data_IF_777174496946
#
_entry.id   IF_777174496946
#
_cell.length_a   1.000
_cell.length_b   1.000
_cell.length_c   1.000
_cell.angle_alpha   90.00
_cell.angle_beta   90.00
_cell.angle_gamma   90.00
#
_symmetry.space_group_name_H-M   'P 1'
#
loop_
_entity.id
_entity.type
_entity.pdbx_description
1 polymer ?
#
# COMPACT_ATOMS: atom_id res chain seq x y z
N UNK A 1 -19.07 11.09 45.58
CA UNK A 1 -18.87 11.41 45.16
C UNK A 1 -17.41 11.31 44.90
N UNK A 2 -16.93 9.88 44.12
CA UNK A 2 -15.39 9.82 44.23
C UNK A 2 -14.85 10.44 42.98
N UNK A 3 -13.69 11.52 44.01
CA UNK A 3 -12.62 11.86 43.13
C UNK A 3 -11.46 11.17 41.91
N UNK A 4 -11.75 10.69 40.68
CA UNK A 4 -11.39 10.44 39.70
C UNK A 4 -9.56 11.14 40.17
N UNK A 5 -8.73 10.28 40.73
CA UNK A 5 -7.20 11.05 40.47
C UNK A 5 -6.75 10.57 39.49
N UNK A 6 -6.65 11.56 39.03
CA UNK A 6 -5.94 11.64 37.48
C UNK A 6 -4.34 11.36 37.89
N UNK A 7 -4.10 10.13 37.03
CA UNK A 7 -2.81 9.86 36.88
C UNK A 7 -1.97 10.66 36.11
N UNK A 8 -1.43 11.99 36.26
CA UNK A 8 -0.58 12.82 35.99
C UNK A 8 0.88 11.70 35.39
N UNK A 9 0.56 11.24 34.32
CA UNK A 9 2.33 10.50 33.60
C UNK A 9 3.06 11.08 33.70
N UNK A 10 4.24 11.31 33.88
CA UNK A 10 5.38 12.37 33.91
C UNK A 10 6.06 11.62 32.39
N UNK A 11 5.91 12.96 31.52
CA UNK A 11 5.84 12.38 29.98
C UNK A 11 7.80 13.42 30.01
N UNK A 12 8.59 12.62 30.58
CA UNK A 12 9.73 13.58 30.79
C UNK A 12 10.67 13.15 29.15
N UNK A 13 10.47 12.40 28.10
CA UNK A 13 10.79 13.33 26.92
C UNK A 13 10.43 14.13 25.95
N UNK A 14 9.37 14.66 26.82
CA UNK A 14 9.06 16.38 26.22
C UNK A 14 9.83 17.02 26.06
N UNK A 15 10.64 17.38 27.31
CA UNK A 15 11.61 18.18 27.52
C UNK A 15 12.63 18.29 26.63
N UNK A 16 13.00 16.51 26.00
CA UNK A 16 13.89 16.27 24.88
C UNK A 16 13.63 16.46 23.67
N UNK A 17 12.37 16.99 23.63
CA UNK A 17 12.11 16.95 22.43
C UNK A 17 11.65 18.44 21.61
N UNK A 18 12.66 19.33 22.56
CA UNK A 18 12.55 20.73 22.06
C UNK A 18 10.93 21.21 21.50
N UNK A 19 11.41 22.14 20.56
CA UNK A 19 10.28 22.88 19.97
C UNK A 19 9.20 21.75 19.23
N UNK A 20 8.55 21.00 19.64
CA UNK A 20 7.92 19.87 18.67
C UNK A 20 6.69 19.75 19.47
N UNK A 21 5.58 20.09 19.78
CA UNK A 21 4.50 20.10 19.94
C UNK A 21 4.02 18.56 20.53
N UNK A 22 3.52 19.12 22.07
CA UNK A 22 3.23 17.77 22.73
C UNK A 22 2.10 17.27 22.58
N UNK A 23 0.91 17.74 21.72
CA UNK A 23 -0.21 17.37 21.10
C UNK A 23 0.15 17.61 19.51
N UNK A 24 -0.59 17.01 18.47
CA UNK A 24 -0.71 17.28 17.10
C UNK A 24 -2.36 17.24 16.88
N UNK A 25 -2.64 18.25 16.08
CA UNK A 25 -3.96 17.91 14.81
C UNK A 25 -3.32 16.74 13.83
N UNK A 26 -4.28 15.59 14.24
CA UNK A 26 -4.39 14.67 13.07
C UNK A 26 -5.35 14.54 12.09
N UNK A 27 -4.86 14.13 10.90
CA UNK A 27 -5.86 14.33 9.86
C UNK A 27 -7.10 13.64 9.80
N UNK A 28 -8.48 13.72 9.93
CA UNK A 28 -9.70 13.01 10.95
C UNK A 28 -10.41 12.10 9.58
N UNK A 29 -9.44 11.83 8.64
CA UNK A 29 -10.35 11.39 6.92
C UNK A 29 -8.96 9.70 6.79
N UNK A 30 -9.86 9.12 5.70
CA UNK A 30 -8.94 8.22 5.46
C UNK A 30 -7.45 8.46 5.18
N UNK A 31 -6.76 7.10 4.52
CA UNK A 31 -5.92 7.65 3.95
C UNK A 31 -5.61 8.08 2.92
N UNK A 32 -6.82 7.46 2.10
CA UNK A 32 -6.58 8.34 0.37
C UNK A 32 -6.89 9.57 0.38
N UNK A 33 -8.00 9.72 1.44
CA UNK A 33 -8.65 11.31 1.61
C UNK A 33 -6.95 12.53 2.24
N UNK A 34 -6.62 12.09 3.18
CA UNK A 34 -5.13 12.62 3.48
C UNK A 34 -4.07 13.02 1.96
N UNK A 35 -3.95 11.66 1.26
CA UNK A 35 -3.29 11.73 -0.04
C UNK A 35 -4.25 12.77 -0.90
N UNK A 36 -5.37 12.41 -1.19
CA UNK A 36 -6.39 13.23 -2.10
C UNK A 36 -6.54 14.85 -1.66
N UNK A 37 -6.24 15.57 -0.53
CA UNK A 37 -5.87 16.76 -0.04
C UNK A 37 -4.46 17.01 -0.23
N UNK A 38 -3.92 16.53 -0.27
CA UNK A 38 -2.07 16.90 -0.25
C UNK A 38 -2.00 17.13 -2.10
N UNK A 39 -2.60 16.02 -2.67
CA UNK A 39 -2.98 16.31 -4.33
C UNK A 39 -3.22 17.17 -4.65
N UNK A 40 -4.10 18.10 -4.16
CA UNK A 40 -4.98 19.25 -4.16
C UNK A 40 -3.87 20.25 -4.20
N UNK A 41 -3.00 20.62 -3.11
CA UNK A 41 -2.26 21.64 -3.15
C UNK A 41 -1.38 21.73 -4.28
N UNK A 42 -0.49 20.17 -4.33
CA UNK A 42 0.58 20.17 -5.02
C UNK A 42 0.42 18.54 -6.36
N UNK A 43 -0.63 19.20 -7.32
CA UNK A 43 -1.02 18.44 -8.00
C UNK A 43 -0.01 17.82 -9.18
N UNK A 44 1.20 19.10 -9.56
CA UNK A 44 1.89 18.68 -10.61
C UNK A 44 3.38 18.20 -9.74
N UNK A 45 3.55 18.06 -8.16
CA UNK A 45 5.08 17.57 -7.77
C UNK A 45 5.07 16.01 -7.93
N UNK A 46 6.11 15.46 -8.36
CA UNK A 46 6.41 14.31 -8.47
C UNK A 46 6.10 13.16 -6.87
N UNK A 47 4.85 12.31 -7.09
CA UNK A 47 4.36 11.59 -6.08
C UNK A 47 6.03 10.54 -6.00
N UNK A 48 5.94 9.50 -6.58
CA UNK A 48 6.42 8.83 -6.80
C UNK A 48 7.81 8.44 -8.00
N UNK A 49 9.10 8.15 -8.36
CA UNK A 49 9.63 7.71 -9.18
C UNK A 49 10.13 6.20 -9.36
N UNK A 50 9.67 5.31 -9.86
CA UNK A 50 10.09 4.10 -10.16
C UNK A 50 10.70 3.77 -11.65
N UNK A 51 12.23 3.15 -11.45
CA UNK A 51 13.06 3.08 -12.95
C UNK A 51 12.97 4.40 -13.97
N UNK A 52 13.63 5.47 -12.94
CA UNK A 52 13.30 6.94 -13.62
C UNK A 52 12.75 7.58 -13.99
N UNK A 53 11.28 6.45 -14.30
CA UNK A 53 10.06 7.11 -14.66
C UNK A 53 9.24 7.92 -13.07
N UNK A 54 8.75 9.24 -13.82
CA UNK A 54 8.21 10.09 -12.62
C UNK A 54 7.10 10.31 -12.70
N UNK A 55 5.95 10.35 -12.00
CA UNK A 55 4.71 10.22 -11.70
C UNK A 55 4.04 11.02 -10.71
N UNK A 56 3.43 12.12 -11.09
CA UNK A 56 2.84 13.37 -10.47
C UNK A 56 1.76 12.83 -9.28
N UNK A 57 1.45 13.72 -8.65
CA UNK A 57 0.29 13.29 -7.79
C UNK A 57 -1.10 13.14 -8.72
N UNK A 58 -1.44 14.21 -9.58
CA UNK A 58 -2.62 13.83 -10.51
C UNK A 58 -2.71 13.02 -11.23
N UNK A 59 -1.74 12.30 -11.86
CA UNK A 59 -1.29 10.71 -12.09
C UNK A 59 -1.49 10.19 -11.56
N UNK A 60 -0.76 10.03 -10.53
CA UNK A 60 -1.68 8.97 -9.28
C UNK A 60 -2.61 8.43 -8.78
N UNK A 61 -3.23 9.85 -8.93
CA UNK A 61 -4.83 9.58 -8.09
C UNK A 61 -5.53 9.07 -9.26
N UNK A 62 -5.34 9.33 -10.28
CA UNK A 62 -6.01 9.15 -11.56
C UNK A 62 -6.09 7.47 -11.61
N UNK A 63 -4.56 6.97 -11.32
CA UNK A 63 -4.36 6.01 -11.41
C UNK A 63 -4.91 4.57 -10.11
N UNK A 64 -4.84 5.40 -9.41
CA UNK A 64 -5.80 4.94 -7.70
C UNK A 64 -7.47 4.83 -8.04
N UNK A 65 -7.86 5.94 -8.76
CA UNK A 65 -9.22 6.10 -9.28
C UNK A 65 -9.77 5.30 -10.03
N UNK A 66 -8.87 4.80 -11.02
CA UNK A 66 -9.09 3.60 -12.03
C UNK A 66 -9.08 2.72 -11.27
N UNK A 67 -8.06 2.02 -10.35
CA UNK A 67 -7.78 0.71 -9.83
C UNK A 67 -8.94 0.45 -8.82
N UNK A 68 -9.54 1.90 -8.29
CA UNK A 68 -10.68 1.55 -7.13
C UNK A 68 -12.15 0.95 -7.96
N UNK A 69 -11.86 1.71 -9.25
CA UNK A 69 -12.86 1.05 -10.16
C UNK A 69 -13.07 -0.01 -10.28
N UNK A 70 -11.82 -0.77 -11.02
CA UNK A 70 -11.86 -1.87 -11.14
C UNK A 70 -11.81 -3.32 -9.94
N UNK A 71 -11.69 -2.81 -9.03
CA UNK A 71 -12.05 -3.64 -7.33
C UNK A 71 -13.51 -3.39 -7.28
N UNK A 72 -13.83 -2.17 -7.77
CA UNK A 72 -15.37 -2.20 -7.74
C UNK A 72 -16.14 -3.32 -8.67
N UNK A 73 -15.35 -3.55 -9.93
CA UNK A 73 -15.93 -4.41 -11.09
C UNK A 73 -15.69 -5.57 -10.96
N UNK A 74 -14.87 -6.26 -9.89
CA UNK A 74 -14.43 -8.03 -9.89
C UNK A 74 -15.49 -8.35 -8.35
N UNK A 75 -16.52 -7.26 -7.32
CA UNK A 75 -17.04 -6.86 -6.81
C UNK A 75 -16.37 -7.19 -5.44
N UNK A 76 -14.99 -6.43 -5.26
CA UNK A 76 -14.82 -6.54 -3.71
C UNK A 76 -16.16 -4.68 -3.30
N UNK A 77 -16.34 -5.30 -1.87
CA UNK A 77 -17.09 -4.26 -1.22
C UNK A 77 -16.52 -4.09 0.13
N UNK A 78 -17.01 -2.85 0.48
CA UNK A 78 -16.51 -2.13 2.19
C UNK A 78 -16.54 -3.59 2.96
N UNK A 79 -15.15 -3.04 3.85
CA UNK A 79 -14.75 -4.44 5.15
C UNK A 79 -14.13 -5.90 4.01
N UNK A 80 -14.34 -5.98 2.43
CA UNK A 80 -13.49 -7.24 2.34
C UNK A 80 -12.02 -7.04 2.66
N UNK A 81 -11.17 -7.68 2.81
CA UNK A 81 -9.84 -7.68 2.60
C UNK A 81 -9.33 -8.56 1.54
N UNK A 82 -8.43 -7.35 0.67
CA UNK A 82 -7.83 -8.15 -0.24
C UNK A 82 -6.37 -7.66 0.10
N UNK A 83 -5.72 -9.30 -0.23
CA UNK A 83 -4.25 -9.40 0.15
C UNK A 83 -3.85 -8.68 -1.36
N UNK A 84 -2.46 -8.28 -0.67
CA UNK A 84 -1.36 -7.78 -1.55
C UNK A 84 -0.05 -7.69 -1.33
N UNK A 85 0.59 -9.15 -2.39
CA UNK A 85 1.80 -9.35 -2.12
C UNK A 85 3.04 -9.06 -3.32
N UNK A 86 2.84 -7.95 -3.11
CA UNK A 86 3.74 -6.92 -3.89
C UNK A 86 5.34 -6.15 -3.82
N UNK A 87 6.24 -5.95 -4.04
CA UNK A 87 7.18 -5.41 -3.89
C UNK A 87 7.15 -3.98 -3.85
N UNK A 88 8.36 -2.81 -3.10
CA UNK A 88 7.78 -1.16 -3.58
C UNK A 88 7.84 -1.41 -5.03
N UNK A 89 6.61 -0.99 -5.69
CA UNK A 89 6.41 -0.64 -7.11
C UNK A 89 5.15 0.06 -7.38
N UNK A 90 4.78 0.70 -8.30
CA UNK A 90 3.98 1.47 -8.93
C UNK A 90 2.45 1.05 -8.36
N UNK A 91 2.12 -0.48 -8.64
CA UNK A 91 1.10 -0.95 -8.73
C UNK A 91 1.12 -1.10 -7.20
N UNK A 92 2.04 -1.40 -6.19
CA UNK A 92 2.07 -1.71 -4.83
C UNK A 92 0.76 -0.30 -4.24
N UNK A 93 1.33 0.78 -4.64
CA UNK A 93 1.04 2.19 -4.12
C UNK A 93 -0.48 2.46 -5.09
N UNK A 94 -0.73 1.74 -5.67
CA UNK A 94 -1.96 2.43 -6.28
C UNK A 94 -2.66 1.57 -5.75
N UNK A 95 -2.28 0.14 -5.75
CA UNK A 95 -3.37 -0.57 -5.29
C UNK A 95 -4.11 -0.77 -3.71
N UNK A 96 -3.03 -0.42 -3.08
CA UNK A 96 -3.10 -0.29 -1.54
C UNK A 96 -4.11 0.89 -1.55
N UNK A 97 -4.18 2.15 -1.69
CA UNK A 97 -5.18 3.51 -1.77
C UNK A 97 -6.73 3.26 -2.59
N UNK A 98 -6.23 2.35 -3.87
CA UNK A 98 -7.44 2.07 -3.83
C UNK A 98 -8.12 1.57 -3.49
N UNK A 99 -7.59 0.33 -2.56
CA UNK A 99 -8.30 -0.79 -1.71
C UNK A 99 -8.96 0.39 -0.74
N UNK A 100 -8.00 1.02 -0.06
CA UNK A 100 -8.99 2.08 0.91
C UNK A 100 -9.89 3.25 0.56
N UNK A 101 -9.97 3.66 -0.46
CA UNK A 101 -10.94 4.88 -1.45
C UNK A 101 -11.97 3.89 -1.62
N UNK A 102 -12.48 1.98 -2.10
CA UNK A 102 -13.25 1.28 -1.98
C UNK A 102 -14.01 0.78 -0.60
N UNK A 103 -13.15 1.48 0.71
CA UNK A 103 -13.98 0.79 2.04
C UNK A 103 -13.17 -0.37 2.32
N UNK A 104 -11.94 -1.29 1.82
CA UNK A 104 -11.62 -2.27 1.81
C UNK A 104 -10.46 -1.96 2.64
N UNK A 105 -9.92 -3.70 3.47
CA UNK A 105 -8.92 -3.69 4.53
C UNK A 105 -7.57 -3.91 3.17
N UNK A 106 -6.41 -3.41 3.27
CA UNK A 106 -5.21 -4.20 2.46
C UNK A 106 -5.10 -4.53 3.48
N UNK A 107 -4.55 -6.00 3.15
CA UNK A 107 -3.96 -7.51 4.00
C UNK A 107 -2.24 -7.71 3.16
N UNK A 108 -1.31 -6.94 3.73
CA UNK A 108 -0.63 -6.49 3.21
C UNK A 108 0.73 -7.74 3.43
N UNK A 109 1.31 -8.13 2.86
CA UNK A 109 1.99 -9.64 2.77
C UNK A 109 3.69 -9.34 2.12
N UNK A 110 4.66 -10.51 2.21
CA UNK A 110 5.92 -10.12 1.79
C UNK A 110 5.23 -11.08 0.60
N UNK A 111 5.46 -10.66 -0.66
CA UNK A 111 5.47 -11.43 -1.92
C UNK A 111 6.59 -12.77 -1.92
N UNK A 112 7.78 -12.80 -1.27
CA UNK A 112 9.07 -14.47 -1.46
C UNK A 112 8.35 -15.10 -0.31
N UNK A 113 6.80 -14.65 0.70
CA UNK A 113 6.47 -15.62 1.39
C UNK A 113 6.72 -17.25 0.89
N UNK A 114 6.40 -18.00 1.67
CA UNK A 114 6.63 -19.54 1.79
C UNK A 114 4.92 -19.72 1.17
N UNK A 115 4.76 -20.83 0.32
CA UNK A 115 3.36 -21.06 0.43
C UNK A 115 2.36 -21.37 1.62
N UNK A 116 2.36 -22.36 2.60
CA UNK A 116 2.29 -22.22 3.96
C UNK A 116 2.20 -20.92 4.55
N UNK A 117 2.79 -19.82 4.35
CA UNK A 117 2.85 -18.80 5.00
C UNK A 117 1.20 -17.65 4.01
N UNK A 118 1.97 -17.88 2.92
CA UNK A 118 0.91 -17.26 2.19
C UNK A 118 -0.54 -17.67 2.39
N UNK A 119 -1.03 -19.21 2.36
CA UNK A 119 -1.85 -19.75 2.81
C UNK A 119 -2.49 -19.46 4.45
N UNK A 120 -1.66 -19.13 5.28
CA UNK A 120 -2.19 -18.95 6.66
C UNK A 120 -2.34 -17.15 6.86
N UNK A 121 -1.31 -16.15 6.12
CA UNK A 121 -2.48 -15.09 5.55
C UNK A 121 -3.41 -14.93 4.89
N UNK A 122 -3.72 -15.76 3.93
CA UNK A 122 -5.08 -15.46 3.41
C UNK A 122 -6.36 -15.97 4.24
N UNK A 123 -6.02 -17.58 5.08
CA UNK A 123 -6.87 -17.64 5.96
C UNK A 123 -7.18 -16.80 7.00
N UNK A 124 -6.23 -16.36 7.69
CA UNK A 124 -5.69 -15.57 9.13
C UNK A 124 -6.63 -13.86 8.53
N UNK A 125 -6.80 -13.40 7.36
CA UNK A 125 -7.28 -12.44 7.15
C UNK A 125 -8.67 -12.68 6.75
N UNK A 126 -8.87 -13.83 6.22
CA UNK A 126 -9.99 -14.14 5.00
C UNK A 126 -10.46 -13.57 3.46
N UNK A 127 -9.32 -13.17 3.13
CA UNK A 127 -8.70 -12.31 2.09
C UNK A 127 -10.08 -13.15 1.12
N UNK A 128 -10.55 -12.75 0.36
CA UNK A 128 -11.44 -13.40 -1.02
C UNK A 128 -10.50 -12.72 -2.17
N UNK A 129 -9.56 -11.50 -2.41
CA UNK A 129 -8.73 -11.12 -3.26
C UNK A 129 -7.42 -10.97 -3.30
N UNK A 130 -6.94 -11.26 -4.09
CA UNK A 130 -5.36 -11.25 -4.02
C UNK A 130 -4.41 -10.84 -5.40
N UNK A 131 -3.66 -9.70 -4.84
CA UNK A 131 -2.94 -9.00 -5.92
C UNK A 131 -1.58 -9.32 -5.86
N UNK A 132 -0.93 -9.83 -6.47
CA UNK A 132 0.56 -10.26 -6.75
C UNK A 132 1.19 -10.30 -7.97
N UNK A 133 2.56 -10.57 -8.12
CA UNK A 133 3.14 -10.47 -9.41
C UNK A 133 3.38 -11.23 -10.35
N UNK A 134 3.68 -11.92 -11.79
CA UNK A 134 3.58 -13.14 -12.59
C UNK A 134 4.71 -13.60 -11.90
N UNK A 135 6.03 -12.93 -11.25
CA UNK A 135 6.86 -14.08 -10.97
C UNK A 135 6.62 -15.17 -9.81
N UNK A 136 5.32 -14.62 -9.13
CA UNK A 136 5.16 -15.67 -8.01
C UNK A 136 3.66 -15.86 -7.82
N UNK A 137 3.07 -16.03 -8.88
CA UNK A 137 1.90 -16.50 -9.77
C UNK A 137 1.86 -17.99 -8.93
N UNK A 138 3.20 -19.07 -9.44
CA UNK A 138 3.11 -20.54 -8.85
C UNK A 138 2.74 -20.43 -7.15
N UNK A 139 2.73 -19.67 -6.23
CA UNK A 139 3.15 -20.21 -5.00
C UNK A 139 1.29 -19.98 -4.59
N UNK A 140 0.50 -18.89 -5.32
CA UNK A 140 -0.59 -18.81 -5.48
C UNK A 140 -1.50 -19.64 -5.73
N UNK A 141 -1.29 -20.20 -6.78
CA UNK A 141 -1.84 -21.38 -7.78
C UNK A 141 -1.97 -22.92 -6.74
N UNK A 142 -0.74 -23.20 -6.20
CA UNK A 142 -0.17 -23.79 -5.21
C UNK A 142 -1.31 -24.34 -4.37
N UNK A 143 -1.79 -23.06 -3.98
CA UNK A 143 -2.49 -23.01 -2.33
C UNK A 143 -3.93 -22.75 -2.55
N UNK A 144 -4.48 -22.81 -4.29
CA UNK A 144 -5.98 -21.91 -4.51
C UNK A 144 -6.81 -23.35 -4.37
N UNK A 145 -6.79 -24.32 -3.95
CA UNK A 145 -7.78 -25.60 -3.19
C UNK A 145 -7.96 -25.47 -1.99
N UNK A 146 -7.10 -24.53 -1.54
CA UNK A 146 -7.27 -24.50 0.13
C UNK A 146 -7.17 -23.25 0.50
N UNK A 147 -7.72 -22.08 -0.45
CA UNK A 147 -8.47 -20.96 0.07
C UNK A 147 -8.99 -21.01 -0.39
N UNK A 148 -10.09 -19.40 -0.20
CA UNK A 148 -11.29 -19.07 -0.71
C UNK A 148 -10.69 -17.69 -1.71
N UNK A 149 -10.56 -18.03 -2.43
CA UNK A 149 -10.29 -16.64 -3.89
C UNK A 149 -10.74 -16.51 -4.45
N UNK A 150 -11.72 -15.87 -4.65
CA UNK A 150 -13.09 -14.76 -5.99
C UNK A 150 -11.92 -14.62 -7.53
N UNK A 151 -11.08 -13.92 -6.95
CA UNK A 151 -9.83 -13.50 -8.15
C UNK A 151 -8.45 -13.33 -7.38
N UNK A 152 -7.41 -13.62 -8.73
CA UNK A 152 -5.72 -13.31 -8.07
C UNK A 152 -5.75 -11.91 -9.55
N UNK A 153 -5.41 -10.98 -9.06
CA UNK A 153 -4.90 -10.32 -9.73
C UNK A 153 -3.55 -10.31 -9.75
N UNK A 154 -3.18 -10.49 -11.11
CA UNK A 154 -1.78 -10.28 -11.47
C UNK A 154 -1.07 -9.47 -11.91
N UNK A 155 0.09 -8.58 -11.10
CA UNK A 155 0.66 -7.28 -12.31
C UNK A 155 1.97 -8.28 -12.50
N UNK A 156 2.96 -7.09 -12.93
CA UNK A 156 3.90 -7.28 -13.96
C UNK A 156 4.59 -5.86 -13.94
N UNK A 157 5.95 -5.99 -13.43
CA UNK A 157 6.84 -4.88 -13.45
C UNK A 157 7.20 -4.52 -14.62
N UNK A 158 6.64 -4.86 -15.67
CA UNK A 158 6.93 -4.55 -16.82
C UNK A 158 5.52 -3.56 -17.12
N UNK A 159 4.58 -3.86 -16.65
CA UNK A 159 3.45 -2.85 -16.99
C UNK A 159 3.58 -0.84 -16.15
N UNK A 160 4.88 -1.07 -15.01
CA UNK A 160 5.12 -0.08 -14.66
C UNK A 160 6.45 0.67 -15.40
N UNK A 161 7.15 0.49 -16.27
CA UNK A 161 7.86 0.28 -17.18
C UNK A 161 7.79 1.12 -18.51
N UNK A 162 8.74 2.19 -18.41
CA UNK A 162 8.68 3.25 -19.94
C UNK A 162 9.52 2.44 -20.83
N UNK A 163 9.31 2.94 -22.09
CA UNK A 163 10.34 2.76 -23.33
C UNK A 163 11.58 3.39 -23.10
N UNK A 164 12.40 2.84 -23.09
CA UNK A 164 13.02 1.52 -23.79
C UNK A 164 13.84 0.52 -22.65
N UNK A 165 12.92 0.90 -21.26
CA UNK A 165 13.49 -0.08 -20.22
C UNK A 165 12.72 -1.22 -20.22
N UNK A 166 11.42 -0.98 -20.47
CA UNK A 166 10.63 -2.25 -20.71
C UNK A 166 10.62 -3.39 -21.80
N UNK A 167 11.80 -3.23 -22.67
CA UNK A 167 12.38 -3.46 -23.64
C UNK A 167 13.53 -4.81 -23.22
N UNK A 168 14.30 -3.72 -22.53
CA UNK A 168 15.63 -4.42 -21.50
C UNK A 168 15.21 -5.52 -21.01
N UNK A 169 13.95 -4.51 -20.05
CA UNK A 169 13.87 -5.62 -18.99
C UNK A 169 12.92 -6.87 -19.84
N UNK A 170 12.44 -7.33 -20.48
CA UNK A 170 11.63 -8.21 -21.50
C UNK A 170 12.59 -9.26 -22.02
N UNK A 171 13.94 -8.62 -22.33
CA UNK A 171 15.17 -9.27 -22.86
C UNK A 171 16.17 -9.97 -21.62
N UNK A 172 15.75 -9.80 -20.41
CA UNK A 172 16.60 -9.85 -19.15
C UNK A 172 15.75 -10.68 -18.37
N UNK A 173 15.38 -9.97 -17.09
CA UNK A 173 14.60 -10.66 -16.62
C UNK A 173 13.07 -11.40 -17.12
N UNK A 174 12.56 -10.85 -18.05
CA UNK A 174 10.97 -11.25 -18.69
C UNK A 174 11.08 -12.42 -18.60
N UNK A 175 12.34 -13.27 -19.70
CA UNK A 175 12.60 -14.15 -20.21
C UNK A 175 12.56 -15.43 -18.69
N UNK A 176 13.16 -14.87 -17.47
CA UNK A 176 13.36 -15.79 -16.50
C UNK A 176 11.77 -16.43 -16.00
N UNK A 177 11.00 -15.53 -16.33
CA UNK A 177 9.67 -15.39 -15.84
C UNK A 177 8.76 -17.07 -16.18
N UNK A 178 8.12 -17.55 -15.52
CA UNK A 178 7.61 -18.91 -15.74
C UNK A 178 6.24 -18.47 -16.45
N UNK A 179 6.35 -19.96 -17.87
CA UNK A 179 4.80 -19.24 -18.61
C UNK A 179 3.59 -19.67 -17.54
N UNK A 180 2.67 -18.65 -17.45
CA UNK A 180 1.45 -18.80 -16.93
C UNK A 180 0.25 -19.14 -18.00
N UNK A 181 -0.58 -20.58 -17.86
CA UNK A 181 -1.28 -20.57 -18.64
C UNK A 181 -1.95 -19.37 -19.18
N UNK A 182 -2.44 -20.36 -20.51
CA UNK A 182 -3.56 -19.14 -21.20
C UNK A 182 -4.77 -18.64 -20.96
N UNK A 183 -5.46 -20.25 -20.28
CA UNK A 183 -6.67 -20.47 -19.20
C UNK A 183 -6.43 -19.86 -18.10
N UNK A 184 -5.56 -19.74 -17.34
CA UNK A 184 -5.20 -19.59 -15.65
C UNK A 184 -6.27 -18.92 -15.18
N UNK A 185 -7.16 -19.02 -13.83
CA UNK A 185 -8.13 -18.20 -13.76
C UNK A 185 -7.88 -17.27 -13.05
N UNK A 186 -6.54 -16.26 -13.86
CA UNK A 186 -6.46 -14.88 -13.26
C UNK A 186 -7.30 -14.32 -14.15
N UNK A 187 -7.08 -12.50 -13.25
CA UNK A 187 -7.18 -11.10 -14.04
C UNK A 187 -5.92 -10.82 -14.26
N UNK A 188 -5.56 -10.55 -15.38
CA UNK A 188 -3.89 -9.39 -15.34
C UNK A 188 -4.19 -8.53 -15.05
N UNK A 189 -3.09 -7.88 -14.75
CA UNK A 189 -3.34 -5.91 -14.55
C UNK A 189 -3.64 -5.36 -15.43
N UNK A 190 -3.45 -5.13 -16.72
CA UNK A 190 -4.06 -4.44 -17.93
C UNK A 190 -5.16 -4.52 -17.91
N UNK A 191 -6.19 -5.97 -18.02
CA UNK A 191 -7.34 -6.00 -18.35
C UNK A 191 -8.37 -5.77 -16.84
N UNK A 192 -7.58 -5.62 -15.95
CA UNK A 192 -8.37 -5.58 -14.48
C UNK A 192 -8.41 -3.62 -14.83
N UNK A 193 -7.13 -3.01 -14.87
CA UNK A 193 -7.51 -1.48 -14.98
C UNK A 193 -8.69 -1.34 -16.02
N UNK A 194 -8.16 -2.16 -17.83
CA UNK A 194 -9.40 -1.54 -18.73
C UNK A 194 -10.84 -1.58 -18.01
N UNK A 195 -11.57 -2.91 -17.07
CA UNK A 195 -12.51 -2.98 -16.35
C UNK A 195 -12.54 -1.62 -15.46
N UNK A 196 -11.95 -0.94 -14.60
CA UNK A 196 -11.95 -0.05 -14.39
C UNK A 196 -12.40 1.40 -14.67
N UNK A 197 -11.60 1.42 -16.28
CA UNK A 197 -12.26 2.13 -16.99
C UNK A 197 -13.50 2.68 -17.20
N UNK A 198 -14.23 1.32 -17.81
CA UNK A 198 -15.60 0.88 -18.00
C UNK A 198 -16.37 0.98 -17.13
N UNK A 199 -15.75 1.05 -15.81
CA UNK A 199 -16.85 1.06 -14.52
C UNK A 199 -17.36 2.66 -13.98
N UNK A 200 -18.68 2.82 -14.51
CA UNK A 200 -18.98 3.99 -13.81
C UNK A 200 -20.18 4.21 -12.67
N UNK A 201 -20.67 3.11 -12.17
CA UNK A 201 -21.02 3.39 -10.90
C UNK A 201 -20.45 4.03 -8.92
N UNK A 202 -21.13 4.16 -8.43
CA UNK A 202 -20.53 4.43 -7.04
C UNK A 202 -19.22 3.73 -6.57
N UNK A 203 -18.44 4.16 -6.48
CA UNK A 203 -17.22 2.99 -6.04
C UNK A 203 -16.40 3.80 -4.96
N UNK A 204 -16.08 5.17 -4.21
CA UNK A 204 -15.88 5.42 -2.98
C UNK A 204 -16.86 4.82 -2.27
N UNK A 205 -16.50 4.54 -0.58
CA UNK A 205 -17.21 4.22 0.34
C UNK A 205 -16.59 5.50 1.22
N UNK A 206 -17.82 5.32 2.06
CA UNK A 206 -17.92 6.57 3.17
C UNK A 206 -17.29 5.77 4.67
N UNK A 207 -16.06 6.42 4.76
CA UNK A 207 -14.99 5.70 5.89
C UNK A 207 -14.46 6.85 6.77
N UNK A 208 -14.19 6.66 7.78
CA UNK A 208 -13.57 7.71 8.41
C UNK A 208 -12.20 7.17 8.99
N UNK A 209 -11.47 8.00 9.90
CA UNK A 209 -10.26 8.08 10.04
C UNK A 209 -10.05 6.74 11.27
N UNK A 210 -11.37 6.16 11.78
CA UNK A 210 -11.19 5.11 12.79
C UNK A 210 -11.39 3.50 12.30
N UNK A 211 -11.91 3.71 11.05
CA UNK A 211 -12.05 2.52 10.05
C UNK A 211 -10.72 2.08 9.89
N UNK A 212 -10.75 0.64 9.97
CA UNK A 212 -9.36 -0.19 9.72
C UNK A 212 -8.97 -0.32 8.81
N UNK A 213 -7.71 0.13 8.12
CA UNK A 213 -7.28 0.35 6.57
C UNK A 213 -6.68 -0.64 6.25
N UNK A 214 -5.61 -1.70 7.06
CA UNK A 214 -4.35 -2.10 7.14
C UNK A 214 -4.47 -3.05 7.74
N UNK A 215 -4.29 -4.22 7.07
CA UNK A 215 -3.71 -5.52 7.72
C UNK A 215 -1.77 -5.70 7.68
N UNK A 216 -1.23 -5.56 8.60
CA UNK A 216 0.49 -5.72 8.58
C UNK A 216 0.61 -6.96 9.73
N UNK A 217 1.72 -7.72 9.69
CA UNK A 217 2.44 -9.05 10.57
C UNK A 217 3.30 -8.52 11.24
N UNK A 218 3.51 -8.87 12.63
CA UNK A 218 4.41 -9.12 13.20
C UNK A 218 4.84 -10.36 13.81
N UNK A 219 6.41 -11.07 13.44
CA UNK A 219 6.96 -11.82 14.06
C UNK A 219 6.82 -11.80 15.60
N UNK A 220 6.05 -12.38 16.29
CA UNK A 220 5.48 -12.38 18.01
C UNK A 220 7.12 -13.32 18.44
N UNK A 221 7.23 -12.42 19.48
CA UNK A 221 8.19 -13.21 20.17
C UNK A 221 7.66 -14.68 20.90
N UNK A 222 6.37 -15.11 20.72
CA UNK A 222 6.18 -16.32 20.84
C UNK A 222 5.85 -17.34 19.70
N UNK A 223 6.84 -17.12 18.55
CA UNK A 223 6.84 -17.75 17.64
C UNK A 223 5.73 -17.67 16.29
N UNK A 224 4.51 -17.23 17.06
CA UNK A 224 2.84 -16.98 15.81
C UNK A 224 2.97 -15.60 15.42
N UNK A 225 3.24 -15.80 14.31
CA UNK A 225 3.11 -14.37 13.50
C UNK A 225 1.36 -14.06 13.74
N UNK A 226 1.22 -12.80 14.32
CA UNK A 226 -0.04 -11.92 14.31
C UNK A 226 -0.81 -10.82 13.51
N UNK A 227 -1.69 -11.09 12.78
CA UNK A 227 -2.05 -10.17 11.75
C UNK A 227 -2.77 -8.88 12.71
N UNK A 228 -1.91 -7.43 12.71
CA UNK A 228 -2.10 -5.99 13.22
C UNK A 228 -3.24 -5.65 12.24
N UNK A 229 -4.39 -5.00 13.06
CA UNK A 229 -5.50 -4.21 12.26
C UNK A 229 -4.76 -2.43 12.64
N UNK A 230 -4.71 -1.97 11.67
CA UNK A 230 -4.30 -0.23 11.87
C UNK A 230 -5.47 0.58 10.98
N UNK A 231 -5.78 1.45 11.53
CA UNK A 231 -6.73 2.47 11.14
C UNK A 231 -6.17 3.74 10.30
N UNK A 232 -6.77 4.41 9.52
CA UNK A 232 -6.30 5.31 9.00
C UNK A 232 -5.52 6.07 9.67
N UNK A 233 -6.43 6.51 10.95
CA UNK A 233 -5.83 7.19 12.14
C UNK A 233 -4.42 7.23 12.16
N UNK A 234 -3.97 5.80 12.56
CA UNK A 234 -2.82 5.10 13.01
C UNK A 234 -1.56 5.88 11.89
N UNK A 235 -1.74 5.37 10.87
CA UNK A 235 -1.23 6.31 9.81
C UNK A 235 -0.92 7.98 9.48
N UNK A 236 -2.45 8.54 9.49
CA UNK A 236 -1.89 9.87 9.35
C UNK A 236 -1.11 10.52 10.54
N UNK A 237 -1.22 9.79 11.95
CA UNK A 237 -0.90 10.01 13.41
C UNK A 237 0.66 10.21 12.93
N UNK A 238 1.16 9.26 12.90
CA UNK A 238 2.49 8.67 12.37
C UNK A 238 3.08 9.64 11.30
N UNK A 239 2.06 9.79 10.03
CA UNK A 239 3.02 10.78 9.27
C UNK A 239 3.16 12.51 9.74
N UNK A 240 1.97 12.61 10.18
CA UNK A 240 2.03 14.01 11.57
C UNK A 240 3.48 14.18 12.20
N UNK A 241 3.11 13.14 13.29
CA UNK A 241 4.32 12.97 13.96
C UNK A 241 5.66 13.03 13.35
N UNK A 242 5.93 12.00 11.73
CA UNK A 242 7.35 12.42 11.69
C UNK A 242 7.36 13.74 11.08
N UNK A 243 6.65 14.11 10.60
CA UNK A 243 6.84 15.77 10.17
C UNK A 243 7.15 16.88 11.15
N UNK A 244 6.53 16.78 12.01
CA UNK A 244 6.71 17.03 13.36
C UNK A 244 8.07 17.06 13.85
N UNK A 245 8.29 16.33 13.64
CA UNK A 245 10.12 16.06 14.04
C UNK A 245 11.12 16.04 12.84
N UNK A 246 10.75 16.60 12.05
CA UNK A 246 11.39 17.60 11.09
C UNK A 246 11.24 18.70 10.46
N UNK A 247 11.61 19.69 11.04
CA UNK A 247 11.65 20.79 10.63
C UNK A 247 11.92 21.35 9.27
N UNK A 248 12.97 20.70 8.94
CA UNK A 248 13.27 20.53 7.34
C UNK A 248 12.85 20.18 6.39
N UNK A 249 11.63 19.88 6.51
CA UNK A 249 10.88 18.88 5.24
C UNK A 249 10.08 19.89 4.43
N UNK A 250 10.09 20.05 3.20
CA UNK A 250 9.44 20.46 2.60
C UNK A 250 8.50 19.38 1.54
N UNK A 251 7.02 19.70 1.00
CA UNK A 251 7.05 19.04 -0.36
C UNK A 251 7.98 19.75 -1.24
N UNK A 252 8.31 18.08 -2.14
CA UNK A 252 8.84 18.26 -3.35
C UNK A 252 10.02 17.52 -2.69
N UNK A 253 9.91 17.54 -1.25
CA UNK A 253 12.01 16.34 -0.70
C UNK A 253 11.34 15.05 -1.03
N UNK A 254 12.26 14.31 -1.02
CA UNK A 254 12.52 12.84 -1.89
C UNK A 254 12.94 11.76 -0.86
N UNK A 255 12.49 10.65 -0.58
CA UNK A 255 12.64 9.66 0.28
C UNK A 255 13.08 8.42 -0.41
N UNK A 256 13.78 7.85 -0.16
CA UNK A 256 14.52 6.66 -0.96
C UNK A 256 13.47 5.17 -0.10
N UNK A 257 12.36 4.79 -0.76
CA UNK A 257 11.75 3.85 -0.74
C UNK A 257 12.41 2.55 -0.55
N UNK A 258 13.30 2.58 0.37
CA UNK A 258 14.11 0.98 0.40
C UNK A 258 13.31 -0.33 1.01
N UNK A 259 12.93 0.62 2.40
CA UNK A 259 12.16 -0.62 3.37
C UNK A 259 10.85 -0.57 2.22
N UNK A 260 9.98 -2.12 3.04
CA UNK A 260 9.04 -2.78 1.95
C UNK A 260 7.89 -2.69 2.50
N UNK A 261 6.73 -1.99 1.24
CA UNK A 261 5.22 -1.85 1.52
C UNK A 261 4.81 -2.53 2.24
N UNK A 262 5.03 -3.73 2.53
CA UNK A 262 4.34 -4.93 3.59
C UNK A 262 5.26 -4.85 4.98
N UNK A 263 5.79 -3.35 5.12
CA UNK A 263 6.06 -3.55 6.07
C UNK A 263 5.80 -1.84 7.22
N UNK A 264 5.56 -1.94 8.15
CA UNK A 264 5.05 -0.18 8.76
C UNK A 264 5.74 0.54 8.45
N UNK A 265 7.25 0.42 8.86
CA UNK A 265 8.52 1.51 8.51
C UNK A 265 7.86 1.55 6.99
N UNK A 266 7.99 0.52 6.05
CA UNK A 266 7.84 0.86 4.61
C UNK A 266 6.61 1.64 4.21
N UNK A 267 5.41 1.17 4.32
CA UNK A 267 4.16 1.69 4.30
C UNK A 267 3.69 3.17 5.16
N UNK A 268 4.30 2.95 5.97
CA UNK A 268 4.11 3.98 7.08
C UNK A 268 5.17 5.18 6.68
N UNK A 269 5.96 5.33 7.05
CA UNK A 269 7.07 6.28 7.02
C UNK A 269 7.54 6.38 5.65
N UNK A 270 8.09 5.69 4.37
CA UNK A 270 8.66 5.75 3.45
C UNK A 270 7.42 6.26 2.16
N UNK A 271 6.16 5.64 2.43
CA UNK A 271 5.08 5.56 1.69
C UNK A 271 3.95 7.25 1.93
N UNK A 272 3.46 6.55 3.38
CA UNK A 272 2.33 7.12 3.03
C UNK A 272 2.48 8.92 4.23
N UNK A 273 3.69 9.04 5.19
CA UNK A 273 3.93 9.90 5.22
C UNK A 273 4.37 10.79 4.30
N UNK A 274 5.15 10.59 2.83
CA UNK A 274 5.59 11.26 1.84
C UNK A 274 4.84 11.59 1.09
N UNK A 275 3.75 10.96 1.24
CA UNK A 275 2.74 11.33 0.05
C UNK A 275 1.49 12.29 0.80
N UNK A 276 1.06 11.87 2.07
CA UNK A 276 0.26 12.78 2.61
C UNK A 276 0.55 14.07 3.28
N UNK A 277 1.91 14.25 2.70
CA UNK A 277 2.95 15.79 3.51
C UNK A 277 3.36 16.43 2.10
N UNK A 278 2.81 15.63 0.45
CA UNK A 278 3.90 16.44 -0.77
C UNK A 278 5.19 16.16 -0.79
N UNK A 279 6.02 15.09 -0.10
CA UNK A 279 7.02 14.79 -0.46
C UNK A 279 6.58 13.90 -1.75
N UNK A 280 8.06 13.21 -2.00
CA UNK A 280 8.18 12.12 -3.46
C UNK A 280 8.97 10.64 -2.99
N UNK A 281 8.19 9.25 -3.01
CA UNK A 281 9.10 8.37 -2.78
C UNK A 281 10.09 7.93 -4.11
N UNK A 282 11.10 7.59 -3.93
CA UNK A 282 11.77 6.77 -5.01
C UNK A 282 11.74 5.33 -4.75
N UNK A 283 10.41 4.85 -5.60
CA UNK A 283 10.24 3.14 -5.15
C UNK A 283 11.60 2.36 -5.70
N UNK A 284 12.26 1.58 -4.50
CA UNK A 284 13.12 0.70 -5.08
C UNK A 284 12.62 -0.92 -4.12
N UNK A 285 12.23 -1.54 -5.72
CA UNK A 285 11.55 -2.57 -5.40
C UNK A 285 12.75 -3.84 -5.00
N UNK A 286 13.72 -3.99 -5.20
CA UNK A 286 14.98 -4.80 -4.35
C UNK A 286 16.09 -3.66 -4.52
N UNK A 287 16.46 -3.96 -3.19
CA UNK A 287 17.56 -3.48 -2.57
C UNK A 287 19.02 -3.66 -2.03
N UNK A 288 19.73 -3.66 -3.15
CA UNK A 288 21.39 -4.16 -2.76
C UNK A 288 21.91 -3.29 -2.74
N UNK A 289 23.24 -3.79 -1.78
CA UNK A 289 24.86 -2.94 -1.81
C UNK A 289 24.96 -2.36 -2.63
N UNK A 290 24.97 -2.78 -4.42
CA UNK A 290 25.13 -2.43 -5.80
C UNK A 290 24.48 -1.71 -6.27
N UNK A 291 23.14 -1.38 -5.68
CA UNK A 291 21.60 -0.62 -6.59
C UNK A 291 21.55 0.72 -6.26
#
# INVERSE_FOLDING_TARGET
MSARKSFCVKTPWLSAMGDVPAHLDYFGGTLYQAVEACARNYPDHTAYVFMGKRTSYRAMLQEINICARALKSIGVRPGDRVTVALPNCPQAVTVFYAINLVGAIANMIHPLSSEKEIEFYLKESGSLFAVTLDQFYHKFEAIRQNVNLDNIILASIKDALSQPIKAGYMLTEGRKLQKIPKDAPILRWNEFIRRGRSYHWKYRAEKGADDVAVILYSGGTTGITKGILLTSLNFNALGAQVIATNPMFRPGDKMLAVMPVFHGFGLGISIHTMLMNGGCCILVPRFTADS
#
